data_IF_735354042217
#
_entry.id   IF_735354042217
#
_cell.length_a   1.000
_cell.length_b   1.000
_cell.length_c   1.000
_cell.angle_alpha   90.00
_cell.angle_beta   90.00
_cell.angle_gamma   90.00
#
_symmetry.space_group_name_H-M   'P 1'
#
loop_
_entity.id
_entity.type
_entity.pdbx_description
1 polymer ?
#
# COMPACT_ATOMS: atom_id res chain seq x y z
N UNK A 1 -5.18 -2.95 2.79
CA UNK A 1 -4.64 -3.78 1.97
C UNK A 1 -3.32 -4.38 2.33
N UNK A 2 -3.34 -5.65 2.44
CA UNK A 2 -1.55 -6.29 2.70
C UNK A 2 -0.57 -7.12 1.56
N UNK A 3 0.12 -6.34 1.03
CA UNK A 3 0.43 -6.96 -0.06
C UNK A 3 2.30 -6.94 -0.22
N UNK A 4 2.73 -8.39 -0.50
CA UNK A 4 4.06 -9.00 -0.41
C UNK A 4 4.38 -8.84 1.46
N UNK A 5 3.72 -8.44 2.30
CA UNK A 5 3.95 -8.20 3.74
C UNK A 5 3.43 -7.10 4.12
N UNK A 6 3.44 -6.05 3.15
CA UNK A 6 3.83 -4.23 3.34
C UNK A 6 2.05 -4.24 3.48
N UNK A 7 1.75 -3.01 4.80
CA UNK A 7 0.36 -2.65 5.14
C UNK A 7 -0.32 -1.47 4.26
N UNK A 8 -1.04 -1.27 3.75
CA UNK A 8 -1.04 0.06 2.70
C UNK A 8 -2.31 0.19 3.12
N UNK A 9 -2.93 1.39 3.79
CA UNK A 9 -4.16 2.22 3.91
C UNK A 9 -4.67 3.08 2.50
N UNK A 10 -5.88 3.01 2.54
CA UNK A 10 -6.65 3.84 1.80
C UNK A 10 -6.67 5.15 1.63
N UNK A 11 -6.03 5.45 0.25
CA UNK A 11 -5.86 6.89 0.28
C UNK A 11 -6.95 7.82 -0.58
N UNK A 12 -7.56 7.22 -1.18
CA UNK A 12 -8.23 7.93 -2.41
C UNK A 12 -9.21 6.83 -3.11
N UNK A 13 -10.56 6.43 -3.21
CA UNK A 13 -11.45 5.83 -4.11
C UNK A 13 -11.66 6.70 -4.87
N UNK A 14 -11.55 6.03 -6.28
CA UNK A 14 -12.31 6.37 -7.49
C UNK A 14 -13.54 5.69 -7.83
N UNK A 15 -15.00 5.66 -8.45
CA UNK A 15 -15.56 4.79 -9.08
C UNK A 15 -15.24 3.14 -9.84
N UNK A 16 -13.87 3.30 -10.31
CA UNK A 16 -12.97 2.34 -10.86
C UNK A 16 -11.91 1.84 -10.07
N UNK A 17 -11.36 2.42 -9.25
CA UNK A 17 -10.00 2.27 -9.22
C UNK A 17 -9.94 2.79 -7.46
N UNK A 18 -9.16 2.17 -6.77
CA UNK A 18 -8.91 2.26 -5.38
C UNK A 18 -7.55 2.52 -5.00
N UNK A 19 -6.95 3.70 -4.89
CA UNK A 19 -5.60 4.11 -4.43
C UNK A 19 -5.06 3.60 -2.85
N UNK A 20 -3.79 3.34 -3.05
CA UNK A 20 -3.63 2.50 -1.78
C UNK A 20 -1.99 3.47 -1.49
N UNK A 21 -2.18 3.95 -0.43
CA UNK A 21 -0.62 4.69 0.04
C UNK A 21 0.21 3.29 1.17
N UNK A 22 1.09 3.48 1.48
CA UNK A 22 2.01 2.82 2.17
C UNK A 22 1.90 3.34 3.95
N UNK A 23 1.71 2.28 4.60
CA UNK A 23 0.93 3.21 6.23
C UNK A 23 2.13 3.64 6.84
N UNK A 24 3.27 3.20 6.46
CA UNK A 24 4.67 3.48 6.76
C UNK A 24 5.56 4.53 6.40
N UNK A 25 4.31 5.83 5.85
CA UNK A 25 5.03 6.69 4.66
C UNK A 25 5.19 7.99 5.86
N UNK A 26 4.91 7.57 7.15
CA UNK A 26 5.30 8.73 7.98
C UNK A 26 6.56 8.16 8.90
N UNK A 27 6.88 6.84 8.96
CA UNK A 27 7.86 6.31 9.77
C UNK A 27 8.61 6.02 9.12
N UNK A 28 8.84 5.35 7.90
CA UNK A 28 10.18 5.06 6.98
C UNK A 28 10.07 6.32 6.22
N UNK A 29 9.73 6.79 5.72
CA UNK A 29 9.68 8.08 4.40
C UNK A 29 8.79 7.23 3.30
N UNK A 30 8.26 6.23 3.51
CA UNK A 30 7.90 5.57 2.36
C UNK A 30 6.74 5.87 1.31
N UNK A 31 7.35 6.88 0.20
CA UNK A 31 6.25 7.33 -0.60
C UNK A 31 5.68 6.27 -1.85
N UNK A 32 5.64 5.11 -1.13
CA UNK A 32 4.89 3.97 -2.22
C UNK A 32 3.30 4.31 -2.40
N UNK A 33 3.06 4.17 -3.73
CA UNK A 33 1.56 4.10 -4.14
C UNK A 33 1.00 2.85 -4.64
N UNK A 34 -0.12 2.08 -4.32
CA UNK A 34 -0.27 0.81 -5.31
C UNK A 34 -1.73 1.70 -5.43
N UNK A 35 -2.39 1.16 -6.90
CA UNK A 35 -3.98 1.53 -7.22
C UNK A 35 -4.47 -0.24 -7.68
N UNK A 36 -5.58 -0.14 -7.22
CA UNK A 36 -6.19 -1.78 -6.93
C UNK A 36 -7.67 -1.16 -8.11
N UNK A 37 -7.58 -1.75 -9.33
CA UNK A 37 -8.75 -1.55 -10.37
C UNK A 37 -9.71 -2.49 -10.15
N UNK A 38 -10.79 -2.47 -9.97
CA UNK A 38 -11.93 -2.95 -9.55
C UNK A 38 -12.50 -3.17 -10.92
N UNK A 39 -12.44 -3.87 -11.89
CA UNK A 39 -13.08 -4.31 -12.98
C UNK A 39 -14.10 -5.46 -13.15
N UNK A 40 -14.25 -6.34 -12.49
CA UNK A 40 -15.07 -6.73 -11.73
C UNK A 40 -15.43 -7.25 -10.52
N UNK A 41 -16.72 -7.65 -10.15
CA UNK A 41 -16.78 -8.22 -8.67
C UNK A 41 -16.37 -8.70 -8.22
N UNK A 42 -15.85 -9.79 -8.79
CA UNK A 42 -14.98 -11.02 -8.60
C UNK A 42 -13.40 -10.80 -8.88
N UNK A 43 -13.12 -9.52 -9.24
CA UNK A 43 -11.38 -9.81 -9.68
C UNK A 43 -11.35 -8.06 -9.69
N UNK A 44 -10.43 -8.42 -8.46
CA UNK A 44 -9.70 -7.05 -7.72
C UNK A 44 -8.19 -6.96 -8.75
N UNK A 45 -7.43 -5.95 -9.33
CA UNK A 45 -6.57 -6.22 -10.14
C UNK A 45 -5.56 -5.22 -9.44
N UNK A 46 -4.30 -5.71 -8.58
CA UNK A 46 -3.61 -4.27 -7.74
C UNK A 46 -2.36 -4.29 -8.49
N UNK A 47 -2.65 -2.87 -8.79
CA UNK A 47 -1.29 -2.66 -9.84
C UNK A 47 -0.38 -1.74 -8.96
N UNK A 48 1.04 -2.22 -9.01
CA UNK A 48 2.59 -1.75 -8.12
C UNK A 48 3.21 -0.56 -9.18
N UNK A 49 2.94 0.63 -8.76
CA UNK A 49 3.43 1.48 -9.36
C UNK A 49 4.79 1.69 -9.48
N UNK A 50 5.68 0.83 -8.40
CA UNK A 50 6.84 1.51 -8.31
C UNK A 50 7.75 0.18 -7.37
N UNK A 51 9.01 -0.05 -7.14
CA UNK A 51 8.96 -1.29 -6.41
C UNK A 51 9.56 -0.71 -4.63
N UNK A 52 9.35 -1.01 -4.20
CA UNK A 52 9.18 -1.15 -2.40
C UNK A 52 10.94 -1.22 -2.03
N UNK A 53 11.42 -0.53 -2.33
CA UNK A 53 13.20 -0.30 -2.16
C UNK A 53 13.34 0.38 -0.88
N UNK A 54 12.49 1.44 -0.32
CA UNK A 54 13.17 2.12 0.61
C UNK A 54 12.77 1.95 2.14
N UNK A 55 12.46 0.20 2.39
CA UNK A 55 12.36 -0.55 3.89
C UNK A 55 11.69 -1.77 3.15
N UNK A 56 12.08 -2.92 4.61
CA UNK A 56 11.60 -3.78 4.15
C UNK A 56 10.36 -3.94 5.81
N UNK A 57 9.71 -4.94 4.84
CA UNK A 57 8.06 -5.32 5.52
C UNK A 57 7.68 -5.58 6.80
N UNK A 58 9.05 -5.43 8.08
CA UNK A 58 9.06 -5.91 9.19
C UNK A 58 9.93 -4.30 9.13
N UNK A 59 9.69 -3.00 8.70
CA UNK A 59 9.86 -2.17 9.41
C UNK A 59 8.50 -1.41 10.22
N UNK A 60 8.23 -2.03 11.49
CA UNK A 60 7.35 -1.57 12.64
C UNK A 60 8.11 -0.20 13.05
N UNK A 61 7.00 0.53 14.13
CA UNK A 61 7.83 1.42 14.79
C UNK A 61 7.95 0.12 15.90
N UNK A 62 9.26 -0.14 16.64
CA UNK A 62 9.93 -0.33 17.69
C UNK A 62 8.77 0.50 18.42
N UNK A 63 7.90 -0.14 19.11
CA UNK A 63 7.19 0.13 20.69
C UNK A 63 8.48 0.03 21.70
N UNK A 64 9.03 0.78 21.42
CA UNK A 64 10.10 0.85 22.82
C UNK A 64 8.69 0.87 24.14
N UNK A 65 8.58 -0.09 24.61
CA UNK A 65 8.13 -0.57 25.81
C UNK A 65 8.97 0.32 26.96
#
# INVERSE_FOLDING_TARGET
MVLDGFSYIQDRQTDTKTYWRCENHKTCSCHFRIHACNESVTQTHVKILKQHGNHAASCKRDLIK
#
